data_IF_983127307332
#
_entry.id   IF_983127307332
#
_cell.length_a   1.000
_cell.length_b   1.000
_cell.length_c   1.000
_cell.angle_alpha   90.00
_cell.angle_beta   90.00
_cell.angle_gamma   90.00
#
_symmetry.space_group_name_H-M   'P 1'
#
loop_
_entity.id
_entity.type
_entity.pdbx_description
1 polymer ?
#
# COMPACT_ATOMS: atom_id res chain seq x y z
N UNK A 1 1.98 -20.68 -8.57
CA UNK A 1 2.71 -19.29 -8.20
C UNK A 1 2.76 -18.68 -9.47
N UNK A 2 2.00 -17.67 -9.57
CA UNK A 2 2.06 -16.60 -10.93
C UNK A 2 3.10 -15.75 -10.78
N UNK A 3 3.91 -15.71 -11.70
CA UNK A 3 5.05 -14.59 -11.52
C UNK A 3 4.66 -13.16 -11.91
N UNK A 4 4.66 -12.68 -10.83
CA UNK A 4 4.05 -11.23 -11.10
C UNK A 4 5.46 -10.32 -11.55
N UNK A 5 5.15 -9.45 -12.53
CA UNK A 5 5.87 -8.51 -13.41
C UNK A 5 5.88 -7.39 -13.07
N UNK A 6 6.93 -6.26 -12.45
CA UNK A 6 7.37 -5.10 -12.49
C UNK A 6 6.74 -3.88 -13.25
N UNK A 7 5.78 -3.20 -13.00
CA UNK A 7 5.68 -2.03 -14.22
C UNK A 7 5.93 -0.95 -13.49
N UNK A 8 6.11 0.08 -14.52
CA UNK A 8 5.83 1.70 -13.61
C UNK A 8 5.43 2.74 -14.50
N UNK A 9 4.77 3.07 -14.01
CA UNK A 9 3.80 4.05 -14.88
C UNK A 9 3.27 5.73 -14.16
N UNK A 10 3.61 7.02 -15.02
CA UNK A 10 3.31 7.84 -14.28
C UNK A 10 2.23 8.55 -14.13
N UNK A 11 1.09 8.08 -14.46
CA UNK A 11 0.20 7.88 -14.25
C UNK A 11 -1.25 7.13 -14.32
N UNK A 12 -2.13 7.07 -13.28
CA UNK A 12 -3.19 6.05 -13.17
C UNK A 12 -3.75 5.30 -14.24
N UNK A 13 -4.50 4.30 -14.53
CA UNK A 13 -4.33 3.84 -15.85
C UNK A 13 -5.31 2.61 -15.31
N UNK A 14 -6.70 2.96 -16.45
CA UNK A 14 -7.35 1.70 -16.17
C UNK A 14 -7.85 1.15 -17.87
N UNK A 15 -7.37 -0.47 -17.17
CA UNK A 15 -7.32 -1.38 -18.44
C UNK A 15 -8.12 -2.22 -18.52
N UNK A 16 -8.77 -2.45 -19.40
CA UNK A 16 -10.31 -3.32 -19.68
C UNK A 16 -9.17 -5.10 -20.24
N UNK A 17 -9.32 -6.04 -19.66
CA UNK A 17 -8.74 -7.03 -19.87
C UNK A 17 -9.35 -8.37 -20.17
N UNK A 18 -10.46 -7.68 -21.35
CA UNK A 18 -11.83 -8.27 -21.58
C UNK A 18 -12.98 -8.82 -20.84
N UNK A 19 -13.68 -10.26 -21.33
CA UNK A 19 -14.82 -10.31 -20.82
C UNK A 19 -14.72 -11.40 -19.77
N UNK A 20 -15.21 -11.52 -18.31
CA UNK A 20 -14.90 -12.88 -17.72
C UNK A 20 -16.09 -13.95 -17.95
N UNK A 21 -16.14 -15.37 -17.43
CA UNK A 21 -17.04 -16.02 -17.48
C UNK A 21 -18.38 -16.27 -17.45
N UNK A 22 -18.83 -14.34 -17.18
CA UNK A 22 -19.85 -14.11 -16.93
C UNK A 22 -20.57 -12.88 -17.82
N UNK A 23 -19.49 -13.22 -18.89
CA UNK A 23 -19.74 -11.91 -19.60
C UNK A 23 -19.12 -10.37 -19.19
N UNK A 24 -18.73 -10.08 -18.05
CA UNK A 24 -18.94 -8.90 -17.41
C UNK A 24 -17.52 -8.11 -17.61
N UNK A 25 -16.75 -7.28 -18.26
CA UNK A 25 -15.75 -6.48 -18.39
C UNK A 25 -15.03 -6.54 -17.40
N UNK A 26 -13.71 -7.62 -17.48
CA UNK A 26 -12.67 -7.42 -16.48
C UNK A 26 -11.92 -6.15 -16.71
N UNK A 27 -12.19 -4.96 -15.74
CA UNK A 27 -11.42 -3.35 -15.72
C UNK A 27 -10.73 -3.77 -14.40
N UNK A 28 -9.02 -3.41 -14.69
CA UNK A 28 -8.50 -3.44 -13.97
C UNK A 28 -7.77 -1.97 -13.80
N UNK A 29 -7.82 -1.43 -12.18
CA UNK A 29 -7.66 0.18 -11.78
C UNK A 29 -5.99 -0.39 -11.36
N UNK A 30 -5.19 0.58 -11.96
CA UNK A 30 -3.07 0.34 -12.31
C UNK A 30 -3.57 1.80 -11.19
N UNK A 31 -2.43 1.81 -10.38
CA UNK A 31 -1.68 3.08 -9.93
C UNK A 31 -0.89 4.01 -10.59
N UNK A 32 -0.39 4.84 -10.54
CA UNK A 32 0.89 5.61 -10.44
C UNK A 32 2.23 4.94 -9.58
N UNK A 33 3.11 4.82 -10.49
CA UNK A 33 4.46 4.34 -9.46
C UNK A 33 4.77 3.12 -9.79
N UNK A 34 5.80 2.43 -8.95
CA UNK A 34 6.12 1.15 -9.27
C UNK A 34 5.63 0.27 -8.61
N UNK A 35 5.00 -0.68 -9.39
CA UNK A 35 3.89 -2.12 -8.62
C UNK A 35 4.29 -3.26 -9.36
N UNK A 36 3.58 -4.18 -8.85
CA UNK A 36 4.03 -5.63 -9.35
C UNK A 36 2.01 -6.00 -9.91
N UNK A 37 2.41 -6.45 -11.06
CA UNK A 37 0.80 -7.03 -11.88
C UNK A 37 1.17 -8.21 -12.10
N UNK A 38 0.01 -9.03 -12.35
CA UNK A 38 -0.06 -10.11 -13.28
C UNK A 38 0.50 -10.08 -14.64
N UNK A 39 1.31 -11.10 -15.23
CA UNK A 39 1.55 -10.76 -16.58
C UNK A 39 1.04 -11.22 -17.86
N UNK A 40 -0.14 -11.13 -17.71
CA UNK A 40 -1.69 -10.80 -18.43
C UNK A 40 -2.07 -9.15 -18.42
N UNK A 41 -1.95 -8.74 -17.41
CA UNK A 41 -1.86 -7.07 -17.47
C UNK A 41 -0.50 -6.56 -17.95
N UNK A 42 0.30 -6.87 -17.49
CA UNK A 42 1.73 -6.08 -17.34
C UNK A 42 2.10 -6.73 -20.04
N UNK A 43 1.02 -7.74 -20.32
CA UNK A 43 1.67 -7.86 -21.84
C UNK A 43 0.24 -6.93 -22.54
N UNK A 44 -0.82 -6.36 -21.83
CA UNK A 44 -1.47 -5.94 -22.42
C UNK A 44 -0.88 -4.58 -23.07
N UNK A 45 -1.68 -4.42 -24.16
CA UNK A 45 -1.23 -3.42 -25.45
C UNK A 45 -1.28 -1.90 -24.64
N UNK A 46 -2.14 -1.73 -24.19
CA UNK A 46 -2.48 -0.19 -23.40
C UNK A 46 -1.34 0.11 -22.46
N UNK A 47 -1.28 -1.31 -21.41
CA UNK A 47 -0.04 -1.29 -20.14
C UNK A 47 1.26 -0.63 -20.76
N UNK A 48 1.73 -1.63 -21.79
CA UNK A 48 3.07 -1.26 -21.75
C UNK A 48 3.26 -0.17 -23.10
N UNK A 49 2.55 0.43 -23.42
CA UNK A 49 2.24 1.38 -24.50
C UNK A 49 2.49 2.83 -23.37
N UNK A 50 2.56 2.50 -21.87
CA UNK A 50 2.13 3.61 -20.40
C UNK A 50 3.17 3.52 -19.80
N UNK A 51 3.69 1.75 -19.95
CA UNK A 51 4.70 1.70 -19.16
C UNK A 51 6.11 2.32 -18.79
N UNK A 52 7.05 3.04 -18.41
CA UNK A 52 8.43 3.55 -18.39
C UNK A 52 9.02 1.94 -18.25
N UNK A 53 10.56 2.91 -18.73
CA UNK A 53 11.80 1.68 -18.27
C UNK A 53 12.13 1.77 -16.81
N UNK A 54 12.63 0.79 -16.31
CA UNK A 54 12.00 0.84 -14.65
C UNK A 54 13.68 0.97 -14.38
N UNK A 55 14.23 1.96 -14.59
CA UNK A 55 15.83 2.23 -13.83
C UNK A 55 16.24 1.71 -12.14
N UNK A 56 16.79 1.31 -11.96
CA UNK A 56 17.07 1.25 -10.43
C UNK A 56 17.49 1.49 -9.50
N UNK A 57 17.29 3.48 -9.91
CA UNK A 57 16.98 4.27 -8.82
C UNK A 57 15.14 4.13 -8.46
N UNK A 58 14.47 3.88 -9.68
CA UNK A 58 12.62 3.78 -9.02
C UNK A 58 12.70 2.67 -8.48
N UNK A 59 13.42 1.39 -8.76
CA UNK A 59 13.29 0.28 -7.86
C UNK A 59 13.81 0.96 -6.16
N UNK A 60 14.77 0.98 -5.88
CA UNK A 60 14.96 1.76 -5.10
C UNK A 60 14.41 2.49 -4.07
N UNK A 61 13.84 3.95 -4.93
CA UNK A 61 12.78 4.57 -4.30
C UNK A 61 11.82 4.13 -3.87
N UNK A 62 10.77 2.97 -5.02
CA UNK A 62 9.33 1.83 -4.43
C UNK A 62 9.93 1.57 -3.53
N UNK A 63 11.07 1.06 -3.46
CA UNK A 63 11.39 0.28 -2.10
C UNK A 63 11.32 0.84 -0.77
N UNK A 64 11.99 2.33 -0.83
CA UNK A 64 11.99 2.94 0.30
C UNK A 64 11.29 3.36 0.64
N UNK A 65 9.97 4.06 -0.39
CA UNK A 65 8.81 4.65 -0.10
C UNK A 65 7.30 3.42 0.64
N UNK A 66 7.63 2.01 0.31
CA UNK A 66 7.29 1.65 0.79
C UNK A 66 7.64 0.74 2.13
N UNK A 67 8.89 0.98 2.54
CA UNK A 67 9.42 0.90 3.77
C UNK A 67 8.97 1.98 4.44
N UNK A 68 8.68 3.48 4.43
CA UNK A 68 8.80 4.55 4.86
C UNK A 68 7.13 4.70 5.29
N UNK A 69 6.22 3.86 4.43
CA UNK A 69 4.92 3.81 4.58
C UNK A 69 4.94 3.01 5.62
N UNK A 70 5.34 1.74 5.86
CA UNK A 70 5.84 0.66 7.14
C UNK A 70 5.55 1.41 7.86
N UNK A 71 7.02 1.97 8.28
CA UNK A 71 7.76 2.58 9.21
C UNK A 71 6.44 3.99 10.24
N UNK A 72 5.81 4.32 8.82
CA UNK A 72 4.62 5.38 9.28
C UNK A 72 3.34 4.83 10.27
N UNK A 73 2.94 3.67 9.50
CA UNK A 73 1.58 2.76 10.16
C UNK A 73 1.84 2.71 11.40
N UNK A 74 3.39 1.70 11.80
CA UNK A 74 4.11 1.30 12.96
C UNK A 74 3.91 2.23 14.05
N UNK A 75 4.96 3.86 13.58
CA UNK A 75 4.80 4.62 14.36
C UNK A 75 3.40 5.50 14.95
N UNK A 76 2.10 5.20 14.48
CA UNK A 76 1.07 5.72 14.15
C UNK A 76 0.06 4.91 15.25
N UNK A 77 0.58 3.40 15.29
CA UNK A 77 0.02 2.16 16.08
C UNK A 77 0.79 2.41 17.92
N UNK A 78 2.07 2.88 17.35
CA UNK A 78 2.70 2.79 18.62
C UNK A 78 2.37 4.08 19.58
N UNK A 79 1.70 5.21 18.58
CA UNK A 79 1.46 5.98 19.14
C UNK A 79 -0.40 6.03 20.01
N UNK A 80 -0.83 5.60 19.23
CA UNK A 80 -2.07 4.97 19.84
C UNK A 80 -1.95 4.46 20.96
N UNK A 81 -1.03 3.44 21.12
CA UNK A 81 -0.85 2.52 22.31
C UNK A 81 -0.38 3.39 23.41
N UNK A 82 0.39 4.19 23.04
CA UNK A 82 0.97 5.27 24.04
C UNK A 82 -0.04 6.28 24.80
N UNK A 83 -0.94 6.44 23.84
CA UNK A 83 -2.14 7.24 24.44
C UNK A 83 -2.50 6.84 25.39
N UNK A 84 -2.90 5.58 24.56
CA UNK A 84 -4.59 4.55 25.76
C UNK A 84 -3.56 4.28 26.72
N UNK A 85 -1.74 4.00 27.00
CA UNK A 85 -1.23 3.69 28.14
C UNK A 85 -0.95 4.85 29.10
N UNK A 86 -0.99 5.81 28.64
CA UNK A 86 -0.97 7.25 29.36
C UNK A 86 -2.43 7.50 29.80
N UNK A 87 -3.81 7.13 29.47
CA UNK A 87 -4.70 7.61 29.80
C UNK A 87 -4.96 6.22 31.06
N UNK A 88 -4.84 5.17 31.00
CA UNK A 88 -4.76 4.05 31.83
C UNK A 88 -4.00 4.31 33.25
N UNK A 89 -2.51 5.10 32.84
CA UNK A 89 -1.57 5.24 33.72
C UNK A 89 -2.50 6.27 34.78
N UNK A 90 -3.21 7.68 34.28
CA UNK A 90 -3.49 8.70 34.81
C UNK A 90 -5.04 8.03 35.08
N UNK A 91 -5.90 7.17 34.68
CA UNK A 91 -6.64 6.05 35.36
C UNK A 91 -6.44 5.39 37.09
N UNK A 92 -5.52 5.20 36.97
CA UNK A 92 -4.70 4.22 38.30
C UNK A 92 -4.09 5.03 39.16
N UNK A 93 -3.91 6.52 38.78
CA UNK A 93 -3.12 7.43 39.69
C UNK A 93 -4.47 7.78 40.55
N UNK A 94 -5.54 8.09 39.62
CA UNK A 94 -6.57 9.05 40.54
C UNK A 94 -7.09 7.92 41.42
N UNK A 95 -7.25 6.41 40.91
CA UNK A 95 -8.10 5.69 41.73
C UNK A 95 -7.06 5.13 43.19
N UNK A 96 -5.88 5.17 43.04
CA UNK A 96 -4.64 5.28 44.17
C UNK A 96 -4.69 6.30 45.06
N UNK A 97 -5.31 7.73 44.67
CA UNK A 97 -5.48 9.11 45.43
C UNK A 97 -6.76 9.01 45.91
N UNK A 98 -7.95 8.80 45.82
CA UNK A 98 -8.89 8.48 46.23
C UNK A 98 -9.37 6.89 47.01
N UNK A 99 -8.18 6.07 47.08
CA UNK A 99 -8.32 4.66 48.29
C UNK A 99 -7.34 5.32 49.61
N UNK A 100 -6.54 6.17 49.23
CA UNK A 100 -5.54 6.83 50.51
C UNK A 100 -6.68 7.69 50.77
N UNK A 101 -7.46 8.52 50.73
CA UNK A 101 -8.34 9.47 51.00
C UNK A 101 -9.13 9.25 52.08
#
# INVERSE_FOLDING_TARGET
>A
MSKQVQILLSRPLTVNLGTDKHGQPISVKLSPGLQHVEPEIAENWFVKAHCQEISSNDIQTGELQKQLDIANEALQALQTQSDEATKKIGQLEDNLKERDT
#
